data_IF_506141600339
#
_entry.id   IF_506141600339
#
_cell.length_a   1.000
_cell.length_b   1.000
_cell.length_c   1.000
_cell.angle_alpha   90.00
_cell.angle_beta   90.00
_cell.angle_gamma   90.00
#
_symmetry.space_group_name_H-M   'P 1'
#
loop_
_entity.id
_entity.type
_entity.pdbx_description
1 polymer ?
#
# COMPACT_ATOMS: atom_id res chain seq x y z
N UNK A 1 3.07 -4.60 -12.79
CA UNK A 1 3.68 -5.98 -12.79
C UNK A 1 4.64 -6.41 -13.44
N UNK A 2 5.07 -5.69 -14.13
CA UNK A 2 6.26 -6.12 -15.36
C UNK A 2 7.44 -6.27 -14.20
N UNK A 3 7.52 -5.33 -13.81
CA UNK A 3 9.03 -5.07 -13.27
C UNK A 3 9.18 -6.44 -12.09
N UNK A 4 7.99 -6.53 -11.23
CA UNK A 4 8.14 -8.02 -10.57
C UNK A 4 8.47 -9.65 -11.37
N UNK A 5 7.26 -9.27 -12.57
CA UNK A 5 7.84 -10.60 -13.38
C UNK A 5 8.68 -10.53 -13.81
N UNK A 6 9.64 -9.87 -14.46
CA UNK A 6 10.77 -9.78 -15.13
C UNK A 6 11.94 -9.98 -14.00
N UNK A 7 11.94 -9.37 -12.33
CA UNK A 7 12.81 -9.70 -11.51
C UNK A 7 12.84 -11.31 -11.10
N UNK A 8 11.64 -11.80 -11.08
CA UNK A 8 11.53 -13.27 -10.13
C UNK A 8 12.27 -13.79 -11.80
N UNK A 9 11.93 -13.77 -13.25
CA UNK A 9 12.73 -14.32 -13.89
C UNK A 9 13.73 -14.66 -14.12
N UNK A 10 14.48 -13.36 -13.64
CA UNK A 10 15.84 -13.12 -13.59
C UNK A 10 16.57 -13.63 -11.93
N UNK A 11 16.00 -13.91 -11.50
CA UNK A 11 16.50 -14.65 -9.80
C UNK A 11 16.23 -16.18 -10.10
N UNK A 12 15.42 -16.48 -10.96
CA UNK A 12 15.36 -17.77 -10.61
C UNK A 12 16.39 -18.29 -11.98
N UNK A 13 17.04 -17.49 -12.83
CA UNK A 13 17.90 -17.72 -13.65
C UNK A 13 19.41 -17.21 -13.28
N UNK A 14 18.98 -17.05 -11.91
CA UNK A 14 20.31 -16.38 -11.35
C UNK A 14 20.89 -15.35 -11.65
N UNK A 15 20.28 -14.84 -12.33
CA UNK A 15 20.94 -12.98 -13.22
C UNK A 15 21.50 -11.86 -11.97
N UNK A 16 20.62 -12.31 -10.78
CA UNK A 16 20.36 -11.04 -9.65
C UNK A 16 22.01 -10.95 -8.78
N UNK A 17 22.60 -9.86 -9.46
CA UNK A 17 23.65 -10.02 -8.12
C UNK A 17 23.69 -9.41 -6.63
N UNK A 18 22.48 -8.90 -6.39
CA UNK A 18 22.59 -8.25 -5.35
C UNK A 18 21.88 -9.69 -4.62
N UNK A 19 21.16 -10.46 -4.50
CA UNK A 19 20.56 -11.74 -3.74
C UNK A 19 21.76 -12.18 -3.34
N UNK A 20 21.47 -13.01 -2.31
CA UNK A 20 21.89 -13.84 -1.13
C UNK A 20 21.67 -15.28 -1.53
N UNK A 21 22.73 -16.22 -1.88
CA UNK A 21 22.85 -17.48 -2.47
C UNK A 21 21.91 -18.31 -0.87
N UNK A 22 20.82 -18.78 -1.89
CA UNK A 22 19.66 -19.71 -1.03
C UNK A 22 18.76 -19.11 -0.60
N UNK A 23 18.64 -17.57 -0.40
CA UNK A 23 17.43 -16.88 -0.12
C UNK A 23 16.18 -17.10 -1.15
N UNK A 24 15.15 -16.72 -0.34
CA UNK A 24 13.79 -17.04 -1.12
C UNK A 24 12.97 -16.40 -1.65
N UNK A 25 12.92 -16.55 -2.99
CA UNK A 25 12.16 -15.41 -4.32
C UNK A 25 11.29 -14.62 -3.23
N UNK A 26 10.42 -15.07 -2.80
CA UNK A 26 9.67 -13.76 -1.79
C UNK A 26 9.91 -13.36 -1.07
N UNK A 27 10.74 -13.85 -0.24
CA UNK A 27 12.01 -12.83 0.49
C UNK A 27 12.42 -11.78 -0.10
N UNK A 28 12.97 -12.24 -1.46
CA UNK A 28 14.39 -11.31 -2.14
C UNK A 28 12.95 -10.41 -2.62
N UNK A 29 12.07 -10.85 -3.55
CA UNK A 29 10.69 -9.49 -3.82
C UNK A 29 10.56 -8.65 -2.28
N UNK A 30 9.82 -9.17 -1.31
CA UNK A 30 9.53 -8.32 -0.18
C UNK A 30 10.56 -7.19 0.29
N UNK A 31 11.97 -7.55 0.02
CA UNK A 31 13.28 -6.70 0.06
C UNK A 31 13.06 -5.31 -1.36
N UNK A 32 12.89 -5.69 -2.33
CA UNK A 32 12.96 -5.05 -3.48
C UNK A 32 11.50 -4.48 -3.74
N UNK A 33 10.40 -5.10 -3.73
CA UNK A 33 8.87 -3.73 -3.76
C UNK A 33 8.66 -3.52 -2.35
N UNK A 34 9.64 -3.45 -1.47
CA UNK A 34 9.42 -3.18 0.02
C UNK A 34 8.04 -3.52 0.87
N UNK A 35 7.48 -4.13 0.92
CA UNK A 35 6.24 -4.69 1.04
C UNK A 35 6.39 -6.32 1.70
N UNK A 36 5.47 -7.12 2.60
CA UNK A 36 5.36 -7.80 3.04
C UNK A 36 5.37 -8.63 2.24
N UNK A 37 6.05 -10.54 2.51
CA UNK A 37 5.71 -11.55 1.61
C UNK A 37 4.29 -12.04 1.80
N UNK A 38 3.59 -11.63 2.28
CA UNK A 38 1.78 -11.88 2.47
C UNK A 38 1.17 -11.41 1.49
N UNK A 39 1.66 -9.75 0.88
CA UNK A 39 1.31 -8.87 -0.19
C UNK A 39 1.62 -9.64 -1.26
N UNK A 40 2.67 -10.22 -1.52
CA UNK A 40 3.03 -10.94 -2.08
C UNK A 40 1.84 -12.03 -2.93
N UNK A 41 1.70 -12.87 -1.67
CA UNK A 41 0.83 -14.00 -2.24
C UNK A 41 -0.51 -13.62 -2.51
N UNK A 42 -1.38 -12.48 -2.12
CA UNK A 42 -2.54 -11.52 -2.67
C UNK A 42 -2.63 -11.44 -3.90
N UNK A 43 -1.77 -10.52 -4.11
CA UNK A 43 -0.79 -10.03 -5.75
C UNK A 43 -0.69 -10.64 -7.06
N UNK A 44 -0.71 -12.29 -6.64
CA UNK A 44 0.13 -12.86 -7.66
C UNK A 44 -0.81 -14.20 -7.72
N UNK A 45 -0.89 -14.50 -8.71
CA UNK A 45 -1.94 -16.45 -8.91
C UNK A 45 -0.73 -16.89 -9.03
N UNK A 46 -0.86 -18.70 -8.50
CA UNK A 46 -0.48 -19.44 -8.25
C UNK A 46 -0.20 -19.98 -9.85
N UNK A 47 -0.52 -19.41 -10.75
CA UNK A 47 0.04 -19.25 -12.32
C UNK A 47 1.26 -18.43 -12.17
N UNK A 48 1.45 -17.48 -11.70
CA UNK A 48 2.37 -16.91 -11.97
C UNK A 48 4.66 -17.06 -11.64
N UNK A 49 4.40 -18.36 -10.95
CA UNK A 49 5.45 -19.03 -10.56
C UNK A 49 6.15 -18.04 -9.61
N UNK A 50 5.74 -17.13 -9.45
CA UNK A 50 6.38 -16.40 -8.03
C UNK A 50 6.06 -17.14 -6.65
N UNK A 51 4.85 -17.26 -6.14
CA UNK A 51 4.30 -18.08 -4.94
C UNK A 51 5.13 -19.60 -4.54
N UNK A 52 6.31 -20.13 -5.48
CA UNK A 52 6.87 -21.11 -5.71
C UNK A 52 8.10 -21.28 -4.57
N UNK A 53 8.13 -22.32 -3.60
CA UNK A 53 9.71 -22.39 -2.87
C UNK A 53 10.54 -22.61 -3.94
N UNK A 54 11.26 -21.23 -4.65
CA UNK A 54 12.66 -20.65 -5.26
C UNK A 54 13.44 -20.18 -4.42
N UNK A 55 14.74 -20.63 -4.17
CA UNK A 55 15.80 -20.50 -4.04
C UNK A 55 16.75 -19.97 -4.75
N UNK A 56 17.69 -18.65 -4.38
CA UNK A 56 18.62 -18.19 -5.64
C UNK A 56 19.41 -19.03 -5.67
N UNK A 57 19.95 -19.47 -6.79
CA UNK A 57 21.37 -19.59 -7.27
C UNK A 57 21.66 -19.42 -8.12
N UNK A 58 23.22 -18.21 -7.86
CA UNK A 58 23.91 -18.08 -8.39
C UNK A 58 24.99 -18.59 -10.16
N UNK A 59 25.02 -20.09 -9.07
CA UNK A 59 25.17 -20.86 -10.64
C UNK A 59 24.26 -21.92 -11.34
N UNK A 60 22.97 -20.70 -11.16
CA UNK A 60 21.96 -21.45 -12.08
C UNK A 60 22.37 -22.24 -14.05
N UNK A 61 22.22 -23.09 -14.02
CA UNK A 61 22.87 -23.62 -15.62
C UNK A 61 22.74 -22.58 -16.82
N UNK A 62 21.53 -21.71 -16.50
CA UNK A 62 20.90 -20.95 -17.50
C UNK A 62 21.85 -19.68 -17.77
N UNK A 63 22.59 -19.34 -15.78
CA UNK A 63 23.94 -18.02 -16.47
C UNK A 63 24.99 -18.89 -17.24
N UNK A 64 25.58 -20.07 -17.19
CA UNK A 64 26.44 -20.52 -17.96
C UNK A 64 26.35 -20.42 -19.13
N UNK A 65 25.07 -20.43 -20.02
CA UNK A 65 24.83 -20.59 -21.36
C UNK A 65 24.58 -19.03 -21.88
N UNK A 66 24.36 -18.24 -21.00
CA UNK A 66 24.63 -16.54 -21.47
C UNK A 66 25.44 -15.77 -21.86
N UNK A 67 25.91 -15.15 -22.89
CA UNK A 67 26.61 -14.44 -23.28
C UNK A 67 26.97 -13.32 -22.65
N UNK A 68 27.68 -12.72 -22.39
CA UNK A 68 28.06 -11.25 -21.41
C UNK A 68 27.42 -10.22 -22.03
N UNK A 69 27.19 -9.78 -23.61
CA UNK A 69 25.81 -9.27 -23.71
C UNK A 69 24.57 -9.32 -23.41
N UNK A 70 24.23 -10.00 -23.43
CA UNK A 70 22.59 -10.59 -22.99
C UNK A 70 22.58 -10.62 -21.86
N UNK A 71 23.78 -10.97 -21.04
CA UNK A 71 23.64 -10.70 -19.63
C UNK A 71 23.64 -9.05 -19.28
N UNK A 72 24.15 -8.19 -20.15
CA UNK A 72 24.51 -6.80 -19.93
C UNK A 72 22.99 -6.07 -20.28
N UNK A 73 22.64 -6.52 -21.82
CA UNK A 73 20.79 -6.31 -22.00
C UNK A 73 19.92 -6.80 -20.60
N UNK A 74 19.85 -7.69 -20.62
CA UNK A 74 19.09 -8.30 -19.54
C UNK A 74 18.88 -7.20 -17.96
N UNK A 75 20.32 -7.05 -17.88
CA UNK A 75 20.61 -6.59 -16.78
C UNK A 75 20.14 -4.57 -16.82
N UNK A 76 20.21 -4.28 -18.03
CA UNK A 76 19.60 -2.56 -18.67
C UNK A 76 18.04 -2.46 -18.64
N UNK A 77 17.33 -3.41 -19.09
CA UNK A 77 15.95 -3.87 -19.65
C UNK A 77 15.06 -3.54 -17.53
N UNK A 78 16.12 -4.47 -17.03
CA UNK A 78 15.72 -4.71 -14.96
C UNK A 78 15.86 -3.51 -14.88
N UNK A 79 16.90 -2.46 -14.79
CA UNK A 79 17.10 -1.00 -14.31
C UNK A 79 16.04 -0.33 -14.97
N UNK A 80 15.72 -0.54 -15.94
CA UNK A 80 14.70 0.45 -16.58
C UNK A 80 13.28 0.30 -16.01
N UNK A 81 13.10 -1.15 -15.72
CA UNK A 81 11.66 -1.27 -15.14
C UNK A 81 11.47 -0.95 -13.58
N UNK A 82 12.86 -1.27 -12.87
CA UNK A 82 12.99 -0.89 -11.40
C UNK A 82 12.78 0.57 -11.41
N UNK A 83 13.23 1.49 -12.50
CA UNK A 83 13.51 3.01 -12.44
C UNK A 83 11.81 3.56 -12.62
N UNK A 84 11.11 2.83 -13.40
CA UNK A 84 9.45 3.41 -13.89
C UNK A 84 8.87 2.58 -12.79
N UNK A 85 9.22 1.56 -11.78
CA UNK A 85 8.39 0.89 -10.90
C UNK A 85 8.37 2.48 -10.10
N UNK A 86 9.62 3.09 -9.68
CA UNK A 86 9.66 3.78 -8.54
C UNK A 86 9.12 5.07 -8.87
N UNK A 87 9.40 5.98 -10.01
CA UNK A 87 8.14 6.60 -10.39
C UNK A 87 6.89 7.05 -10.18
N UNK A 88 6.14 5.63 -10.45
CA UNK A 88 4.88 5.44 -10.75
C UNK A 88 4.69 5.12 -9.12
N UNK A 89 5.18 4.66 -8.52
CA UNK A 89 5.03 4.20 -6.88
C UNK A 89 5.38 5.90 -5.96
N UNK A 90 6.12 6.59 -6.36
CA UNK A 90 6.31 8.25 -6.09
C UNK A 90 5.23 9.13 -6.11
N UNK A 91 4.73 9.19 -7.47
CA UNK A 91 3.63 10.28 -7.61
C UNK A 91 2.10 9.76 -7.27
N UNK A 92 2.11 8.54 -7.23
CA UNK A 92 0.71 7.83 -6.46
C UNK A 92 0.88 8.50 -4.51
N UNK A 93 1.96 8.26 -3.93
CA UNK A 93 2.41 9.06 -2.63
C UNK A 93 1.96 10.16 -2.78
N UNK A 94 2.58 11.22 -3.87
CA UNK A 94 2.28 12.65 -3.84
C UNK A 94 0.81 12.86 -4.07
N UNK A 95 0.10 11.96 -4.68
CA UNK A 95 -0.99 12.57 -4.92
C UNK A 95 -2.06 12.14 -3.41
N UNK A 96 -1.71 10.70 -2.81
CA UNK A 96 -2.51 10.75 -1.50
C UNK A 96 -2.12 11.77 -0.54
N UNK A 97 -0.80 12.42 -0.39
CA UNK A 97 -0.31 13.06 0.36
C UNK A 97 -1.11 14.64 0.23
N UNK A 98 -1.61 14.73 -0.79
CA UNK A 98 -2.02 16.02 -1.55
C UNK A 98 -3.81 16.19 -1.16
N UNK A 99 -4.19 15.03 -1.14
CA UNK A 99 -5.22 14.40 -0.94
C UNK A 99 -5.80 14.84 0.09
N UNK A 100 -5.39 13.91 1.54
CA UNK A 100 -5.10 13.83 3.00
C UNK A 100 -4.50 15.56 3.40
N UNK A 101 -3.38 16.26 2.89
CA UNK A 101 -3.47 17.81 2.94
C UNK A 101 -4.47 18.27 2.88
N UNK A 102 -5.61 18.85 1.81
CA UNK A 102 -6.45 18.69 0.97
C UNK A 102 -7.82 18.62 2.12
N UNK A 103 -8.32 17.47 2.27
CA UNK A 103 -9.31 16.45 3.44
C UNK A 103 -9.18 17.59 4.49
N UNK A 104 -7.80 17.08 5.09
CA UNK A 104 -7.43 18.06 6.32
C UNK A 104 -7.71 19.55 6.66
N UNK A 105 -7.29 20.12 4.97
CA UNK A 105 -7.68 21.65 5.33
C UNK A 105 -9.24 21.56 5.34
N UNK A 106 -10.33 21.16 4.54
CA UNK A 106 -11.35 20.77 4.27
C UNK A 106 -12.34 20.87 5.91
N UNK A 107 -11.64 19.93 6.98
CA UNK A 107 -11.96 19.54 8.00
C UNK A 107 -11.33 20.60 8.90
N UNK A 108 -10.26 21.65 8.87
CA UNK A 108 -10.17 22.64 9.61
C UNK A 108 -11.33 24.28 9.32
N UNK A 109 -11.59 23.87 7.79
CA UNK A 109 -12.50 25.07 7.39
C UNK A 109 -13.74 24.93 8.28
N UNK A 110 -14.60 23.63 8.23
CA UNK A 110 -15.60 23.12 9.07
C UNK A 110 -15.42 23.05 10.53
N UNK A 111 -14.78 23.46 11.62
CA UNK A 111 -13.83 23.76 12.51
C UNK A 111 -14.65 25.03 13.14
N UNK A 112 -16.24 25.72 13.20
CA UNK A 112 -15.81 26.53 13.73
C UNK A 112 -15.96 26.59 15.13
N UNK A 113 -15.08 27.21 16.08
CA UNK A 113 -15.09 28.24 17.12
C UNK A 113 -16.17 27.21 18.06
N UNK A 114 -15.93 26.61 19.19
CA UNK A 114 -17.28 26.56 20.02
C UNK A 114 -17.15 27.49 20.60
N UNK A 115 -18.26 28.41 20.54
CA UNK A 115 -18.95 29.09 21.68
C UNK A 115 -19.49 28.88 22.98
N UNK A 116 -18.98 29.57 24.26
CA UNK A 116 -18.84 28.97 25.40
C UNK A 116 -20.21 28.33 25.40
N UNK A 117 -20.24 27.38 26.56
CA UNK A 117 -22.15 26.95 26.46
C UNK A 117 -22.96 27.81 27.92
N UNK A 118 -24.03 28.21 26.91
CA UNK A 118 -24.59 29.41 27.16
C UNK A 118 -25.79 28.56 28.51
N UNK A 119 -25.86 28.85 29.83
CA UNK A 119 -26.79 28.32 30.81
C UNK A 119 -28.22 28.97 30.45
N UNK A 120 -29.17 28.33 30.55
CA UNK A 120 -30.64 28.78 30.42
C UNK A 120 -31.70 27.87 29.42
N UNK A 121 -31.41 26.19 30.02
CA UNK A 121 -32.54 25.48 29.68
C UNK A 121 -33.76 25.52 30.63
N UNK A 122 -35.05 26.48 30.79
CA UNK A 122 -36.65 26.63 31.62
C UNK A 122 -37.13 26.95 30.42
N UNK A 123 -38.31 26.73 30.40
CA UNK A 123 -39.15 26.56 29.74
C UNK A 123 -40.30 26.10 28.26
N UNK A 124 -40.84 25.13 27.72
CA UNK A 124 -41.94 24.67 28.75
C UNK A 124 -42.72 23.46 27.76
N UNK A 125 -43.26 22.50 28.12
CA UNK A 125 -44.27 22.07 27.40
C UNK A 125 -45.44 22.28 28.25
N UNK A 126 -46.60 22.97 27.22
CA UNK A 126 -47.93 22.53 27.21
C UNK A 126 -48.71 21.68 26.63
N UNK A 127 -49.32 21.25 27.46
CA UNK A 127 -50.82 20.19 27.28
C UNK A 127 -51.25 19.88 28.70
N UNK A 128 -52.54 20.70 28.98
CA UNK A 128 -54.13 20.22 28.59
C UNK A 128 -54.81 18.86 29.08
N UNK A 129 -55.12 19.29 30.58
CA UNK A 129 -56.34 18.81 30.76
C UNK A 129 -56.97 19.47 31.82
N UNK A 130 -58.11 19.78 32.20
CA UNK A 130 -59.07 20.21 33.04
C UNK A 130 -59.19 19.61 34.44
N UNK A 131 -59.05 19.20 35.35
CA UNK A 131 -59.67 18.54 36.46
C UNK A 131 -59.45 19.54 37.86
N UNK A 132 -60.76 19.60 38.48
CA UNK A 132 -61.24 19.89 39.90
C UNK A 132 -61.16 21.14 40.38
N UNK A 133 -62.76 21.32 40.24
CA UNK A 133 -62.98 22.71 40.82
C UNK A 133 -63.58 22.42 42.23
N UNK A 134 -63.63 23.27 43.08
CA UNK A 134 -63.77 24.07 44.46
C UNK A 134 -63.05 23.98 46.24
N UNK A 135 -62.85 24.55 46.56
CA UNK A 135 -62.66 25.07 47.73
C UNK A 135 -62.46 24.16 49.15
N UNK A 136 -62.18 24.00 50.02
CA UNK A 136 -61.95 23.78 51.25
C UNK A 136 -63.54 24.73 51.65
N UNK A 137 -63.85 23.93 53.06
CA UNK A 137 -64.62 24.33 54.24
C UNK A 137 -65.43 25.38 54.06
#
# INVERSE_FOLDING_TARGET
MEYTLRLSADFKDGLVSDAATGILLRQYLSLKLNCSPMRLSKKFDKSSGILGMHRYDPTASVLSGLTPEMRRLRKKELKQLEDAFHKNSSEVKADVMQAEVRSMKRRRLHRHPQEPPTPCAMMAPLDLLVALACHAA
#
